data_IF_302940304804
#
_entry.id   IF_302940304804
#
_cell.length_a   1.000
_cell.length_b   1.000
_cell.length_c   1.000
_cell.angle_alpha   90.00
_cell.angle_beta   90.00
_cell.angle_gamma   90.00
#
_symmetry.space_group_name_H-M   'P 1'
#
loop_
_entity.id
_entity.type
_entity.pdbx_description
1 polymer ?
#
# COMPACT_ATOMS: atom_id res chain seq x y z
N UNK A 1 13.21 -18.83 -4.69
CA UNK A 1 13.70 -19.03 -3.18
C UNK A 1 12.98 -18.53 -2.62
N UNK A 2 12.36 -18.78 -1.05
CA UNK A 2 11.83 -18.09 -0.60
C UNK A 2 12.59 -17.13 0.39
N UNK A 3 12.72 -16.00 0.90
CA UNK A 3 13.94 -15.22 1.48
C UNK A 3 13.59 -15.71 2.86
N UNK A 4 14.38 -15.95 3.88
CA UNK A 4 14.64 -16.16 5.35
C UNK A 4 13.70 -15.21 6.13
N UNK A 5 12.69 -15.24 6.49
CA UNK A 5 11.77 -13.85 7.53
C UNK A 5 13.05 -13.46 8.61
N UNK A 6 13.81 -13.47 9.02
CA UNK A 6 14.21 -12.65 9.74
C UNK A 6 15.27 -11.89 8.82
N UNK A 7 15.56 -12.57 7.68
CA UNK A 7 16.67 -11.34 6.74
C UNK A 7 14.95 -10.06 5.89
N UNK A 8 14.29 -10.54 5.78
CA UNK A 8 12.85 -9.62 5.24
C UNK A 8 12.52 -9.11 6.19
N UNK A 9 12.06 -9.68 7.43
CA UNK A 9 12.22 -8.34 8.90
C UNK A 9 13.05 -7.31 9.38
N UNK A 10 14.50 -7.75 8.86
CA UNK A 10 15.59 -7.18 9.07
C UNK A 10 15.12 -5.46 7.66
N UNK A 11 15.13 -5.84 6.69
CA UNK A 11 15.11 -5.53 5.25
C UNK A 11 13.55 -4.12 5.32
N UNK A 12 12.79 -4.55 6.36
CA UNK A 12 11.27 -3.90 6.78
C UNK A 12 12.00 -3.03 7.87
N UNK A 13 12.49 -3.46 8.81
CA UNK A 13 13.14 -2.36 9.89
C UNK A 13 14.00 -1.37 9.09
N UNK A 14 14.78 -1.22 8.63
CA UNK A 14 15.85 -0.80 7.34
C UNK A 14 15.00 0.32 6.84
N UNK A 15 13.68 -0.10 6.02
CA UNK A 15 13.23 0.71 5.60
C UNK A 15 12.36 1.50 6.46
N UNK A 16 11.46 0.86 7.40
CA UNK A 16 10.85 1.76 8.61
C UNK A 16 11.92 2.89 9.06
N UNK A 17 12.68 2.68 9.24
CA UNK A 17 13.82 4.00 10.06
C UNK A 17 14.49 4.92 8.49
N UNK A 18 14.40 4.77 7.19
CA UNK A 18 14.75 5.48 6.27
C UNK A 18 13.20 5.93 6.06
N UNK A 19 12.58 5.88 6.25
CA UNK A 19 10.97 6.40 5.82
C UNK A 19 10.98 7.47 7.00
N UNK A 20 11.44 7.07 8.30
CA UNK A 20 11.80 7.76 9.51
C UNK A 20 12.90 8.94 9.74
N UNK A 21 13.54 8.61 8.62
CA UNK A 21 14.75 9.89 8.56
C UNK A 21 14.37 10.95 7.25
N UNK A 22 13.70 10.31 6.06
CA UNK A 22 13.07 11.13 5.18
C UNK A 22 11.96 11.86 5.66
N UNK A 23 11.25 11.63 6.44
CA UNK A 23 9.91 12.13 6.86
C UNK A 23 10.49 13.14 7.98
N UNK A 24 11.32 13.01 8.67
CA UNK A 24 12.00 13.88 9.60
C UNK A 24 12.75 15.24 9.11
N UNK A 25 13.61 14.91 7.83
CA UNK A 25 14.47 15.98 6.56
C UNK A 25 13.50 16.36 5.56
N UNK A 26 11.78 16.54 5.99
CA UNK A 26 11.26 16.53 4.99
C UNK A 26 11.20 18.01 4.14
N UNK A 27 11.02 18.87 3.11
CA UNK A 27 10.96 19.89 2.75
C UNK A 27 10.02 20.31 2.31
N UNK A 28 8.82 20.95 2.97
CA UNK A 28 7.97 21.20 2.46
C UNK A 28 6.92 19.81 2.49
N UNK A 29 5.56 20.04 2.02
CA UNK A 29 4.50 19.08 1.84
C UNK A 29 4.61 18.38 -0.08
N UNK A 30 4.54 17.38 0.38
CA UNK A 30 5.17 16.10 -1.08
C UNK A 30 6.57 16.35 -1.05
N UNK A 31 7.22 16.31 -0.51
CA UNK A 31 8.72 15.30 -0.52
C UNK A 31 9.01 14.30 -1.29
N UNK A 32 9.05 14.35 -2.45
CA UNK A 32 9.29 12.31 -3.31
C UNK A 32 10.51 11.64 -2.22
N UNK A 33 11.15 12.38 -1.76
CA UNK A 33 11.89 11.29 -0.45
C UNK A 33 11.34 10.37 0.30
N UNK A 34 10.31 11.80 1.11
CA UNK A 34 9.18 10.49 1.60
C UNK A 34 8.53 9.90 1.09
N UNK A 35 7.99 10.02 0.11
CA UNK A 35 6.72 9.59 -0.59
C UNK A 35 7.71 8.19 -1.16
N UNK A 36 8.57 7.93 -1.68
CA UNK A 36 9.83 7.02 -2.34
C UNK A 36 10.02 6.25 -1.15
N UNK A 37 10.06 6.63 -0.11
CA UNK A 37 10.62 5.69 1.85
C UNK A 37 9.41 5.22 2.02
N UNK A 38 7.78 5.80 1.49
CA UNK A 38 6.44 5.18 1.73
C UNK A 38 6.66 3.21 1.15
N UNK A 39 6.95 4.04 -0.48
CA UNK A 39 7.21 2.75 -1.22
C UNK A 39 7.63 1.70 -0.95
N UNK A 40 9.10 2.13 -0.38
CA UNK A 40 10.38 1.30 0.14
C UNK A 40 9.57 0.04 0.96
N UNK A 41 8.15 1.21 1.93
CA UNK A 41 8.03 0.26 2.90
C UNK A 41 7.11 -0.80 3.08
N UNK A 42 6.09 -0.31 2.00
CA UNK A 42 5.06 -1.17 1.47
C UNK A 42 5.92 -2.57 1.03
N UNK A 43 6.74 -2.33 -0.01
CA UNK A 43 7.31 -3.19 -0.41
C UNK A 43 8.19 -4.48 0.40
N UNK A 44 8.83 -4.12 1.26
CA UNK A 44 9.53 -4.55 2.39
C UNK A 44 8.63 -5.45 2.87
N UNK A 45 7.29 -4.89 3.19
CA UNK A 45 6.53 -5.34 4.30
C UNK A 45 5.89 -6.39 3.43
N UNK A 46 5.77 -6.52 2.37
CA UNK A 46 4.86 -7.65 1.50
C UNK A 46 6.11 -8.85 1.38
N UNK A 47 6.86 -8.50 1.17
CA UNK A 47 8.38 -9.63 1.31
C UNK A 47 8.48 -9.77 2.31
N UNK A 48 7.97 -9.57 3.83
CA UNK A 48 8.15 -9.93 4.98
C UNK A 48 7.23 -10.66 5.07
N UNK A 49 6.19 -10.29 4.84
CA UNK A 49 4.29 -11.37 5.14
C UNK A 49 4.69 -12.58 4.46
N UNK A 50 5.01 -12.80 3.01
CA UNK A 50 5.23 -14.00 2.12
C UNK A 50 6.57 -14.45 3.21
N UNK A 51 7.24 -13.96 3.38
CA UNK A 51 8.27 -15.12 3.74
C UNK A 51 8.01 -15.46 5.45
N UNK A 52 6.90 -14.97 6.02
CA UNK A 52 6.39 -15.12 7.08
C UNK A 52 5.78 -16.38 7.19
N UNK A 53 4.25 -16.29 5.84
CA UNK A 53 3.77 -17.38 5.41
C UNK A 53 4.14 -18.48 4.76
N UNK A 54 5.25 -18.39 4.18
CA UNK A 54 6.15 -19.27 3.45
C UNK A 54 6.67 -20.42 4.41
N UNK A 55 7.12 -19.80 5.81
CA UNK A 55 8.23 -20.58 6.75
C UNK A 55 6.64 -20.64 7.80
N UNK A 56 5.75 -19.77 8.79
CA UNK A 56 5.08 -20.46 9.43
C UNK A 56 3.47 -20.48 9.48
N UNK A 57 3.17 -20.45 8.20
CA UNK A 57 1.69 -20.35 8.06
C UNK A 57 1.43 -19.25 8.49
N UNK A 58 1.51 -18.44 9.05
CA UNK A 58 0.92 -16.69 9.73
C UNK A 58 0.87 -15.72 9.21
N UNK A 59 0.30 -14.78 9.06
CA UNK A 59 0.12 -13.58 8.64
C UNK A 59 0.04 -12.41 9.46
N UNK A 60 0.57 -11.11 9.41
CA UNK A 60 0.52 -9.97 10.37
C UNK A 60 -1.10 -9.57 10.38
N UNK A 61 -1.63 -8.43 10.93
CA UNK A 61 -3.14 -8.39 11.41
C UNK A 61 -3.13 -6.60 10.93
N UNK A 62 -2.06 -6.52 9.82
CA UNK A 62 -1.51 -4.99 9.38
C UNK A 62 -1.44 -5.38 7.88
N UNK A 63 -1.58 -4.19 7.10
CA UNK A 63 -1.99 -3.97 5.46
C UNK A 63 -1.72 -3.01 5.01
N UNK A 64 -1.37 -2.99 3.71
CA UNK A 64 -0.45 -2.00 2.91
C UNK A 64 -1.75 -1.28 2.16
N UNK A 65 -2.09 0.48 2.12
CA UNK A 65 -2.51 1.17 1.97
C UNK A 65 -2.30 1.49 0.16
N UNK A 66 -2.65 0.94 -0.89
CA UNK A 66 -2.37 1.32 -2.17
C UNK A 66 -3.32 2.79 -2.38
N UNK A 67 -2.04 3.74 -2.70
CA UNK A 67 -3.07 5.21 -2.88
C UNK A 67 -4.24 5.03 -4.18
N UNK A 68 -4.02 3.99 -4.77
CA UNK A 68 -4.31 3.94 -6.30
C UNK A 68 -6.48 3.74 -6.35
N UNK A 69 -6.52 3.74 -4.96
CA UNK A 69 -8.06 2.96 -4.77
C UNK A 69 -8.60 4.50 -4.71
N UNK A 70 -8.54 5.59 -5.08
CA UNK A 70 -8.85 6.34 -4.54
C UNK A 70 -9.63 6.91 -6.23
N UNK A 71 -9.96 6.17 -7.65
CA UNK A 71 -10.42 6.12 -8.38
C UNK A 71 -11.70 5.35 -8.76
N UNK A 72 -12.29 5.03 -7.80
CA UNK A 72 -13.12 4.46 -8.13
C UNK A 72 -14.44 5.35 -8.97
N UNK A 73 -14.73 5.40 -9.77
CA UNK A 73 -16.13 4.73 -10.57
C UNK A 73 -17.24 6.41 -10.00
N UNK A 74 -17.32 7.25 -11.51
CA UNK A 74 -18.28 7.72 -11.51
C UNK A 74 -18.65 7.37 -12.68
N UNK A 75 -19.53 6.34 -12.50
CA UNK A 75 -20.39 5.44 -12.95
C UNK A 75 -21.82 6.48 -13.34
N UNK A 76 -21.59 7.25 -14.08
CA UNK A 76 -22.55 8.15 -14.89
C UNK A 76 -23.87 6.75 -14.88
N UNK A 77 -24.98 7.19 -14.10
CA UNK A 77 -26.00 6.21 -14.14
C UNK A 77 -26.99 6.57 -15.67
N UNK A 78 -27.23 5.36 -16.22
CA UNK A 78 -27.84 5.13 -17.62
C UNK A 78 -28.72 5.86 -17.61
N UNK A 79 -29.60 6.75 -18.09
CA UNK A 79 -30.89 7.62 -18.06
C UNK A 79 -31.49 6.32 -18.29
N UNK A 80 -32.11 5.59 -18.10
CA UNK A 80 -33.23 4.50 -18.19
C UNK A 80 -35.01 5.63 -18.59
N UNK A 81 -34.62 6.00 -19.75
CA UNK A 81 -35.86 5.96 -20.78
C UNK A 81 -37.64 6.39 -20.01
N UNK A 82 -37.45 6.95 -18.62
CA UNK A 82 -39.07 7.10 -18.86
C UNK A 82 -39.91 7.68 -19.67
N UNK A 83 -40.43 6.38 -19.92
CA UNK A 83 -41.07 6.78 -21.37
C UNK A 83 -42.97 7.04 -20.24
N UNK A 84 -43.42 7.83 -20.31
CA UNK A 84 -44.50 8.73 -19.82
C UNK A 84 -45.52 8.50 -20.16
N UNK A 85 -46.32 6.77 -19.73
CA UNK A 85 -47.55 6.33 -20.21
C UNK A 85 -48.79 7.43 -20.09
N UNK A 86 -48.86 8.11 -21.19
CA UNK A 86 -50.08 8.77 -21.22
C UNK A 86 -51.57 8.17 -21.02
N UNK A 87 -52.23 8.54 -20.51
CA UNK A 87 -53.69 7.53 -20.16
C UNK A 87 -54.85 7.07 -21.59
#
# INVERSE_FOLDING_TARGET
>A
MSIDPRVALQSLTAALEEHLAAASARRGDGDPSVEAAFFAVADAFEVYEDALYEAYNEVTPLQVFDDEEDEEEDQEADDEDLEIVEE
#
